data_IF_970789745585
#
_entry.id   IF_970789745585
#
_cell.length_a   1.000
_cell.length_b   1.000
_cell.length_c   1.000
_cell.angle_alpha   90.00
_cell.angle_beta   90.00
_cell.angle_gamma   90.00
#
_symmetry.space_group_name_H-M   'P 1'
#
loop_
_entity.id
_entity.type
_entity.pdbx_description
1 polymer ?
#
# COMPACT_ATOMS: atom_id res chain seq x y z
N UNK A 1 1.20 5.45 -21.25
CA UNK A 1 0.35 6.51 -20.24
C UNK A 1 1.25 7.10 -19.18
N UNK A 2 1.08 8.35 -18.95
CA UNK A 2 1.27 8.96 -17.47
C UNK A 2 0.74 7.89 -16.41
N UNK A 3 2.07 8.06 -15.54
CA UNK A 3 1.33 7.00 -14.08
C UNK A 3 0.74 7.92 -13.31
N UNK A 4 -1.00 7.69 -12.74
CA UNK A 4 -1.79 8.39 -12.47
C UNK A 4 -1.27 7.88 -10.84
N UNK A 5 -1.68 8.43 -9.48
CA UNK A 5 -2.43 8.36 -8.84
C UNK A 5 -3.03 7.12 -8.66
N UNK A 6 -3.52 6.12 -7.75
CA UNK A 6 -4.28 5.46 -7.46
C UNK A 6 -4.45 4.36 -6.25
N UNK A 7 -5.31 4.27 -5.67
CA UNK A 7 -5.72 3.17 -4.46
C UNK A 7 -5.75 2.12 -4.83
N UNK A 8 -5.46 0.94 -4.03
CA UNK A 8 -5.71 -0.34 -4.18
C UNK A 8 -6.03 -1.41 -2.82
N UNK A 9 -6.77 -1.98 -3.08
CA UNK A 9 -7.07 -3.15 -1.95
C UNK A 9 -7.11 -4.56 -2.55
N UNK A 10 -6.74 -5.56 -1.90
CA UNK A 10 -6.84 -7.02 -1.69
C UNK A 10 -7.37 -8.04 -0.96
N UNK A 11 -8.63 -8.61 -1.11
CA UNK A 11 -8.81 -9.48 -0.09
C UNK A 11 -8.71 -9.64 0.90
N UNK A 12 -6.80 -10.03 0.78
CA UNK A 12 -6.82 -10.74 2.14
C UNK A 12 -5.92 -10.01 3.06
N UNK A 13 -5.81 -8.79 2.95
CA UNK A 13 -5.29 -7.38 3.52
C UNK A 13 -5.96 -6.73 3.90
N UNK A 14 -6.60 -6.46 5.08
CA UNK A 14 -7.86 -5.31 5.14
C UNK A 14 -6.82 -3.90 5.35
N UNK A 15 -6.60 -3.15 4.26
CA UNK A 15 -5.63 -2.22 3.93
C UNK A 15 -6.06 -1.24 2.63
N UNK A 16 -6.07 0.26 2.13
CA UNK A 16 -5.71 0.77 1.16
C UNK A 16 -4.62 1.03 1.06
N UNK A 17 -4.15 0.39 -0.01
CA UNK A 17 -2.19 0.29 -0.97
C UNK A 17 -2.45 1.44 -1.96
N UNK A 18 -1.81 2.51 -1.50
CA UNK A 18 -1.83 3.82 -2.17
C UNK A 18 -0.23 3.63 -3.46
N UNK A 19 -0.74 3.40 -4.88
CA UNK A 19 0.93 3.94 -5.56
C UNK A 19 0.04 4.50 -6.70
N UNK A 20 0.49 3.81 -7.98
CA UNK A 20 0.61 4.30 -9.21
C UNK A 20 -0.02 3.40 -9.64
N UNK A 21 -0.77 3.93 -11.45
CA UNK A 21 -1.26 2.72 -12.28
C UNK A 21 -0.59 3.57 -13.97
N UNK A 22 -0.69 3.11 -14.79
CA UNK A 22 -0.42 2.73 -16.06
C UNK A 22 -1.55 2.47 -16.75
N UNK A 23 -2.52 2.02 -16.26
CA UNK A 23 -4.57 1.52 -16.38
C UNK A 23 -4.02 0.02 -17.05
N UNK A 24 -3.40 -0.55 -17.03
CA UNK A 24 -2.71 -2.27 -17.15
C UNK A 24 -3.94 -2.69 -16.42
N UNK A 25 -4.50 -4.28 -16.51
CA UNK A 25 -5.56 -4.57 -15.85
C UNK A 25 -4.97 -6.00 -16.47
N UNK A 26 -5.09 -7.28 -15.55
CA UNK A 26 -4.76 -9.36 -15.94
C UNK A 26 -5.71 -9.35 -15.49
N UNK A 27 -6.64 -10.26 -16.45
CA UNK A 27 -7.94 -11.29 -15.75
C UNK A 27 -8.72 -9.70 -15.43
N UNK A 28 -8.69 -8.77 -15.64
CA UNK A 28 -9.96 -7.89 -15.16
C UNK A 28 -9.08 -7.04 -13.42
N UNK A 29 -7.96 -7.62 -12.94
CA UNK A 29 -7.95 -7.05 -11.85
C UNK A 29 -6.76 -6.39 -12.59
N UNK A 30 -6.42 -4.97 -11.51
CA UNK A 30 -5.59 -4.28 -11.43
C UNK A 30 -4.01 -4.28 -11.39
N UNK A 31 -2.81 -3.74 -11.68
CA UNK A 31 -1.77 -4.15 -12.03
C UNK A 31 -1.19 -3.21 -11.41
N UNK A 32 -0.83 -2.77 -9.61
CA UNK A 32 -0.28 -2.02 -9.29
C UNK A 32 1.36 -1.64 -9.28
N UNK A 33 1.28 -0.23 -8.93
CA UNK A 33 3.04 -0.36 -8.97
C UNK A 33 3.12 1.00 -8.13
N UNK A 34 4.29 0.42 -6.74
CA UNK A 34 4.08 1.04 -5.61
C UNK A 34 6.16 1.68 -4.90
N UNK A 35 5.46 2.57 -4.43
CA UNK A 35 6.95 3.41 -3.80
C UNK A 35 7.69 2.12 -3.25
N UNK A 36 8.91 2.24 -2.51
CA UNK A 36 9.65 1.23 -1.91
C UNK A 36 8.96 1.20 -0.47
N UNK A 37 8.46 2.46 -0.12
CA UNK A 37 7.88 2.62 1.52
C UNK A 37 6.50 1.43 1.27
N UNK A 38 5.74 2.15 0.64
CA UNK A 38 4.57 1.20 0.44
C UNK A 38 4.57 -0.42 0.11
N UNK A 39 5.45 -0.47 -1.04
CA UNK A 39 6.30 -2.52 -0.76
C UNK A 39 6.41 -3.18 0.42
N UNK A 40 7.27 -2.13 1.69
CA UNK A 40 7.79 -2.55 2.77
C UNK A 40 6.41 -2.55 3.78
N UNK A 41 5.82 -1.69 3.71
CA UNK A 41 4.36 -1.64 4.16
C UNK A 41 3.15 -2.92 3.89
N UNK A 42 3.15 -3.29 2.85
CA UNK A 42 2.54 -4.03 2.04
C UNK A 42 3.07 -5.66 2.37
N UNK A 43 4.53 -5.66 2.38
CA UNK A 43 5.01 -6.99 2.71
C UNK A 43 5.01 -7.41 4.58
N UNK A 44 5.08 -6.17 5.05
CA UNK A 44 4.77 -6.28 6.73
C UNK A 44 3.27 -6.57 6.91
N UNK A 45 2.23 -6.13 6.22
CA UNK A 45 0.97 -6.45 6.61
C UNK A 45 0.77 -7.85 6.33
N UNK A 46 1.03 -8.35 5.02
CA UNK A 46 0.79 -9.77 4.40
C UNK A 46 1.61 -11.10 5.39
N UNK A 47 2.39 -10.18 5.84
CA UNK A 47 3.44 -11.00 6.73
C UNK A 47 3.04 -11.31 7.97
N UNK A 48 2.56 -10.17 8.53
CA UNK A 48 1.36 -10.75 9.71
C UNK A 48 -0.02 -11.40 9.47
N UNK A 49 -0.21 -11.72 8.33
CA UNK A 49 -1.17 -12.24 8.17
C UNK A 49 -0.60 -14.01 7.89
N UNK A 50 -1.52 -15.30 8.70
CA UNK A 50 -1.42 -16.71 8.24
C UNK A 50 -1.80 -17.21 6.70
N UNK A 51 -2.46 -16.44 6.00
CA UNK A 51 -3.27 -17.12 5.37
C UNK A 51 -2.74 -16.97 3.40
N UNK A 52 -1.62 -16.71 2.95
CA UNK A 52 -0.72 -16.86 2.02
C UNK A 52 0.47 -16.79 1.54
N UNK A 53 1.61 -16.72 2.04
CA UNK A 53 3.02 -16.69 2.52
C UNK A 53 3.52 -15.68 2.75
N UNK A 54 4.86 -15.73 2.52
CA UNK A 54 5.78 -14.75 2.98
C UNK A 54 6.23 -13.66 2.25
N UNK A 55 6.71 -12.51 2.14
CA UNK A 55 7.22 -11.78 0.76
C UNK A 55 8.83 -11.30 1.70
N UNK A 56 9.24 -11.27 1.41
CA UNK A 56 11.04 -11.01 1.65
C UNK A 56 11.41 -10.08 0.30
N UNK A 57 11.89 -8.69 1.18
CA UNK A 57 12.93 -7.72 0.28
C UNK A 57 14.48 -7.99 0.28
N UNK A 58 14.69 -8.66 -0.89
CA UNK A 58 16.14 -8.99 -1.94
C UNK A 58 16.72 -7.65 -2.26
N UNK A 59 17.04 -7.18 -1.71
CA UNK A 59 18.42 -5.88 -1.92
C UNK A 59 19.21 -6.34 -2.86
N UNK A 60 19.90 -7.47 -3.18
CA UNK A 60 21.10 -7.38 -4.34
C UNK A 60 20.51 -7.81 -5.56
N UNK A 61 18.76 -7.94 -5.55
CA UNK A 61 18.09 -8.08 -7.02
C UNK A 61 16.74 -6.95 -6.78
N UNK A 62 16.83 -5.75 -5.81
CA UNK A 62 15.95 -5.04 -6.41
C UNK A 62 14.93 -5.46 -6.17
N UNK A 63 14.07 -6.11 -5.29
CA UNK A 63 13.19 -7.18 -5.92
C UNK A 63 12.65 -7.56 -4.42
N UNK A 64 11.17 -7.69 -4.67
CA UNK A 64 10.32 -8.70 -3.89
C UNK A 64 9.75 -10.29 -3.53
N UNK A 65 10.50 -11.13 -3.00
CA UNK A 65 10.25 -12.10 -3.07
C UNK A 65 8.87 -12.82 -2.04
N UNK A 66 8.05 -13.10 -3.35
CA UNK A 66 7.01 -13.96 -2.32
C UNK A 66 6.93 -15.43 -2.11
N UNK A 67 6.80 -16.19 -1.40
CA UNK A 67 6.86 -17.32 -1.39
C UNK A 67 5.32 -18.10 -0.40
N UNK A 68 4.98 -18.61 -1.40
CA UNK A 68 3.48 -19.26 -0.71
C UNK A 68 3.74 -20.14 0.25
N UNK A 69 2.93 -20.39 0.93
CA UNK A 69 2.81 -21.31 2.50
C UNK A 69 2.04 -22.74 1.48
N UNK A 70 2.74 -23.76 2.40
CA UNK A 70 2.05 -25.25 1.67
C UNK A 70 2.71 -25.91 0.64
N UNK A 71 3.46 -25.28 -0.09
CA UNK A 71 3.91 -25.77 -1.51
C UNK A 71 5.39 -26.08 -0.75
N UNK A 72 5.99 -26.82 -1.25
CA UNK A 72 7.02 -28.15 -0.83
C UNK A 72 8.28 -26.79 -1.27
N UNK A 73 8.85 -26.45 -0.13
CA UNK A 73 9.88 -25.46 -0.36
C UNK A 73 11.14 -25.40 -1.74
N UNK A 74 10.68 -26.57 -2.43
CA UNK A 74 11.96 -26.30 -3.25
C UNK A 74 11.29 -25.31 -4.89
N UNK A 75 9.97 -24.57 -4.56
CA UNK A 75 9.88 -23.79 -5.49
C UNK A 75 10.33 -22.53 -5.94
N UNK A 76 10.58 -21.78 -7.10
CA UNK A 76 11.02 -20.92 -7.19
C UNK A 76 10.42 -19.51 -6.53
N UNK A 77 10.60 -18.89 -5.61
CA UNK A 77 9.69 -17.45 -5.31
C UNK A 77 9.16 -17.05 -6.62
N UNK A 78 8.39 -16.32 -6.48
CA UNK A 78 7.55 -14.99 -7.48
C UNK A 78 8.55 -13.93 -6.96
N UNK A 79 8.95 -13.55 -8.37
CA UNK A 79 10.34 -12.34 -8.17
C UNK A 79 8.96 -10.77 -9.15
N UNK A 80 9.01 -9.61 -7.85
CA UNK A 80 8.66 -8.74 -7.99
C UNK A 80 9.91 -7.61 -8.19
N UNK A 81 10.82 -7.44 -9.29
CA UNK A 81 11.69 -6.67 -9.46
C UNK A 81 11.15 -5.66 -9.32
N UNK A 82 11.94 -4.57 -9.09
CA UNK A 82 11.68 -3.16 -9.26
C UNK A 82 11.52 -2.34 -10.70
N UNK A 83 11.37 -1.85 -11.01
CA UNK A 83 10.68 -1.14 -12.34
C UNK A 83 11.20 0.36 -11.71
N UNK A 84 11.84 1.12 -13.55
CA UNK A 84 12.14 2.55 -13.15
C UNK A 84 11.18 2.93 -14.29
N UNK A 85 10.18 4.00 -13.72
CA UNK A 85 9.13 4.63 -15.00
C UNK A 85 9.81 6.09 -14.50
N UNK A 86 10.13 7.00 -15.16
CA UNK A 86 10.17 8.08 -15.04
C UNK A 86 11.51 9.04 -14.91
N UNK A 87 12.22 7.61 -14.41
CA UNK A 87 13.46 8.26 -13.17
C UNK A 87 13.23 7.75 -11.94
N UNK A 88 11.80 7.22 -11.89
CA UNK A 88 11.41 7.26 -10.58
C UNK A 88 11.31 5.22 -10.17
N UNK A 89 11.41 4.94 -9.06
CA UNK A 89 11.74 2.97 -8.87
C UNK A 89 9.96 3.13 -8.51
N UNK A 90 9.68 2.05 -8.38
CA UNK A 90 8.43 1.53 -8.18
C UNK A 90 8.86 -0.09 -8.58
N UNK A 91 7.70 -0.99 -7.42
CA UNK A 91 7.78 -2.36 -7.21
C UNK A 91 6.06 -2.86 -7.02
N UNK A 92 5.83 -3.55 -8.80
CA UNK A 92 4.82 -4.05 -9.41
C UNK A 92 4.26 -5.68 -8.06
N UNK A 93 4.30 -5.73 -7.12
CA UNK A 93 4.27 -6.68 -6.20
C UNK A 93 2.75 -6.89 -6.54
N UNK A 94 2.81 -8.39 -6.61
CA UNK A 94 1.46 -8.78 -6.81
C UNK A 94 0.81 -8.43 -8.24
N UNK A 95 1.35 -7.45 -9.14
CA UNK A 95 0.55 -7.51 -10.37
C UNK A 95 1.20 -8.46 -11.44
N UNK A 96 0.14 -8.62 -12.03
CA UNK A 96 -0.17 -10.08 -12.72
C UNK A 96 -0.32 -11.53 -12.59
N UNK A 97 -0.36 -10.99 -10.92
CA UNK A 97 -0.56 -12.56 -10.03
C UNK A 97 -1.54 -12.63 -9.42
N UNK A 98 -2.19 -10.99 -8.85
CA UNK A 98 -2.87 -11.26 -7.71
C UNK A 98 -4.28 -10.47 -8.25
N UNK A 99 -5.29 -10.74 -7.41
CA UNK A 99 -6.75 -10.01 -7.49
C UNK A 99 -6.51 -8.46 -7.13
N UNK A 100 -5.74 -7.79 -7.46
CA UNK A 100 -5.81 -6.14 -6.96
C UNK A 100 -7.37 -5.18 -7.67
N UNK A 101 -7.94 -4.93 -6.61
CA UNK A 101 -8.82 -4.08 -7.09
C UNK A 101 -8.43 -2.61 -7.34
N UNK A 102 -8.47 -1.85 -8.23
CA UNK A 102 -8.49 -0.60 -7.92
C UNK A 102 -9.40 -0.01 -7.34
N UNK A 103 -10.03 0.95 -5.93
CA UNK A 103 -11.20 1.36 -5.34
C UNK A 103 -10.88 2.86 -5.36
N UNK A 104 -10.00 3.23 -6.13
CA UNK A 104 -9.68 5.07 -6.41
C UNK A 104 -10.65 5.59 -6.83
N UNK A 105 -12.47 5.33 -6.75
CA UNK A 105 -13.47 5.59 -7.06
C UNK A 105 -14.53 5.57 -5.51
N UNK A 106 -13.52 4.51 -4.71
CA UNK A 106 -14.18 4.42 -3.31
C UNK A 106 -13.89 5.95 -2.46
N UNK A 107 -15.48 6.14 -1.46
CA UNK A 107 -14.85 7.24 -0.91
C UNK A 107 -14.24 7.30 0.21
N UNK A 108 -14.18 6.12 0.96
CA UNK A 108 -13.32 5.60 2.08
C UNK A 108 -11.61 5.60 1.29
N UNK A 109 -11.82 5.35 0.34
CA UNK A 109 -10.35 5.30 -0.48
C UNK A 109 -9.70 6.60 -0.83
N UNK A 110 -10.34 7.28 -1.65
CA UNK A 110 -10.57 8.60 -1.71
C UNK A 110 -10.08 9.68 0.08
N UNK A 111 -10.66 9.38 0.52
CA UNK A 111 -10.33 10.12 2.03
C UNK A 111 -9.10 10.03 2.70
N UNK A 112 -8.41 8.10 2.72
CA UNK A 112 -7.14 7.73 3.08
C UNK A 112 -6.48 8.33 2.43
N UNK A 113 -6.59 8.27 0.72
CA UNK A 113 -5.59 9.33 0.13
C UNK A 113 -5.57 10.95 0.34
N UNK A 114 -6.11 11.62 0.76
CA UNK A 114 -6.26 12.72 1.41
C UNK A 114 -5.61 12.77 2.56
N UNK A 115 -5.96 12.17 3.46
CA UNK A 115 -5.57 11.72 5.54
C UNK A 115 -3.65 11.30 5.11
N UNK A 116 -3.25 10.75 4.09
CA UNK A 116 -2.10 10.82 3.82
C UNK A 116 -1.05 11.42 3.73
N UNK A 117 -1.84 12.00 2.51
CA UNK A 117 -1.44 13.58 1.56
C UNK A 117 -1.02 14.48 2.93
N UNK A 118 -2.18 14.71 3.88
CA UNK A 118 -2.09 15.66 4.56
C UNK A 118 -0.98 15.40 5.94
N UNK A 119 -1.01 14.20 6.17
CA UNK A 119 -0.08 13.48 7.34
C UNK A 119 1.60 13.53 6.69
N UNK A 120 1.71 13.75 5.51
CA UNK A 120 2.59 13.32 4.46
C UNK A 120 3.06 15.10 4.90
N UNK A 121 2.33 15.99 4.66
CA UNK A 121 2.88 17.13 4.58
C UNK A 121 2.67 18.01 5.66
N UNK A 122 2.25 17.31 6.81
CA UNK A 122 2.38 17.72 7.99
C UNK A 122 4.01 17.14 8.76
N UNK A 123 3.91 15.95 8.24
CA UNK A 123 5.77 15.38 8.45
C UNK A 123 6.85 16.27 7.76
N UNK A 124 6.78 16.87 6.45
CA UNK A 124 7.23 17.82 5.55
C UNK A 124 7.98 19.25 6.06
N UNK A 125 6.68 19.39 6.65
CA UNK A 125 6.57 20.97 7.69
C UNK A 125 7.15 20.61 9.22
N UNK A 126 7.62 19.84 9.17
CA UNK A 126 8.31 19.62 10.82
C UNK A 126 7.76 19.28 12.02
N UNK A 127 6.48 18.57 12.03
CA UNK A 127 5.30 17.82 12.76
C UNK A 127 5.47 16.68 13.02
N UNK A 128 5.39 16.24 14.88
CA UNK A 128 5.85 15.10 14.90
C UNK A 128 4.81 14.20 14.54
N UNK A 129 4.52 13.38 13.80
CA UNK A 129 3.23 12.41 13.15
C UNK A 129 3.93 11.14 13.21
N UNK A 130 3.38 10.56 13.94
CA UNK A 130 3.89 8.95 14.50
C UNK A 130 3.64 7.97 13.58
N UNK A 131 4.67 7.07 12.51
CA UNK A 131 4.75 6.36 11.49
C UNK A 131 3.15 5.47 12.11
N UNK A 132 2.10 5.30 13.03
CA UNK A 132 1.14 4.62 13.70
C UNK A 132 -0.16 5.28 12.81
N UNK A 133 0.36 6.78 12.66
CA UNK A 133 -1.02 7.62 12.41
C UNK A 133 -0.77 8.00 10.60
N UNK A 134 0.29 6.73 9.88
CA UNK A 134 -0.35 6.12 8.47
C UNK A 134 -0.84 5.23 8.81
N UNK A 135 -0.34 4.37 9.40
CA UNK A 135 -1.26 2.70 9.79
C UNK A 135 -2.80 3.25 10.09
N UNK A 136 -3.00 4.08 10.97
CA UNK A 136 -4.38 4.32 11.20
C UNK A 136 -5.23 5.16 9.78
N UNK A 137 -4.42 5.83 8.85
CA UNK A 137 -4.89 6.60 7.74
C UNK A 137 -4.88 5.51 6.71
N UNK A 138 -3.94 4.27 6.71
CA UNK A 138 -4.83 3.27 5.54
C UNK A 138 -5.30 2.02 6.06
N UNK A 139 -5.87 2.22 7.19
CA UNK A 139 -6.17 0.92 7.98
C UNK A 139 -8.31 1.43 7.34
N UNK A 140 -8.99 0.07 6.89
CA UNK A 140 -10.21 0.14 6.61
C UNK A 140 -11.17 0.66 7.45
N UNK A 141 -11.26 0.05 8.59
CA UNK A 141 -12.04 0.36 9.68
C UNK A 141 -11.42 1.89 9.80
N UNK A 142 -10.54 2.37 10.74
CA UNK A 142 -9.81 3.55 11.31
C UNK A 142 -10.57 4.64 10.64
N UNK A 143 -10.27 4.97 9.08
CA UNK A 143 -10.56 5.26 7.79
C UNK A 143 -12.23 5.77 8.11
N UNK A 144 -13.09 4.46 8.14
CA UNK A 144 -14.46 4.57 8.03
C UNK A 144 -14.83 5.30 9.32
N UNK A 145 -14.12 4.98 10.28
CA UNK A 145 -14.61 5.73 11.23
C UNK A 145 -14.33 7.39 11.50
N UNK A 146 -13.59 8.03 10.51
CA UNK A 146 -12.80 9.16 10.71
C UNK A 146 -13.85 9.77 9.33
N UNK A 147 -14.19 9.35 8.28
CA UNK A 147 -14.73 9.49 7.13
C UNK A 147 -15.55 10.92 7.10
N UNK A 148 -16.42 10.77 7.78
CA UNK A 148 -17.63 11.93 7.96
C UNK A 148 -17.04 13.42 8.96
N UNK A 149 -15.31 13.54 8.84
CA UNK A 149 -14.65 14.43 9.38
C UNK A 149 -13.75 15.60 8.31
N UNK A 150 -13.71 16.48 7.93
CA UNK A 150 -12.70 17.45 7.46
C UNK A 150 -11.75 16.62 7.33
N UNK A 151 -10.62 16.34 6.26
CA UNK A 151 -9.03 15.68 6.25
C UNK A 151 -8.14 16.51 7.02
N UNK A 152 -8.36 17.70 7.79
CA UNK A 152 -7.31 17.91 8.54
C UNK A 152 -7.72 17.94 9.73
N UNK A 153 -9.04 17.57 10.42
CA UNK A 153 -9.56 17.83 12.10
C UNK A 153 -9.29 15.96 11.99
N UNK A 154 -9.65 15.22 11.32
CA UNK A 154 -9.12 13.84 11.07
C UNK A 154 -7.64 13.71 11.55
N UNK A 155 -7.14 14.23 10.62
CA UNK A 155 -5.63 14.36 10.43
C UNK A 155 -4.73 14.77 12.05
N UNK A 156 -5.34 15.91 12.45
CA UNK A 156 -5.03 16.29 13.58
C UNK A 156 -5.64 15.01 14.79
N UNK A 157 -6.33 15.02 14.95
CA UNK A 157 -7.38 13.41 15.42
C UNK A 157 -6.60 12.34 15.82
N UNK A 158 -6.41 11.95 14.87
CA UNK A 158 -5.19 10.36 13.81
C UNK A 158 -3.99 10.65 14.50
N UNK A 159 -3.35 11.90 14.44
CA UNK A 159 -1.53 12.52 15.27
C UNK A 159 -2.10 12.02 16.96
N UNK A 160 -2.65 12.66 17.13
CA UNK A 160 -3.50 12.46 18.50
C UNK A 160 -3.14 11.35 19.19
N UNK A 161 -4.19 10.26 18.12
CA UNK A 161 -4.50 8.82 18.86
C UNK A 161 -3.64 8.15 18.23
N UNK A 162 -2.63 7.98 17.48
CA UNK A 162 -1.20 7.14 17.10
C UNK A 162 0.07 7.73 18.48
N UNK A 163 -0.21 8.81 19.01
CA UNK A 163 0.69 9.58 19.83
C UNK A 163 0.68 8.75 21.65
N UNK A 164 -0.52 8.01 21.77
CA UNK A 164 -0.99 7.49 23.29
C UNK A 164 -0.41 5.84 22.42
#
# INVERSE_FOLDING_TARGET
MPHRPAVFQIDAIESYFHGVTQGQHWNGFACPLFSLEEAQRLMALNNHTDFCGQIVYDAAQDAFLFHEFGVESEERPDVFKAVLIDGEKFYPIGAFSWCWQDVSNDSNAQFSAELVRELSEMKRLGMNVPDKAFSMATNEEAVAEHAAMSVSDAADLIVQLAAL
#
